data_IF_612807098368
#
_entry.id   IF_612807098368
#
_cell.length_a   1.000
_cell.length_b   1.000
_cell.length_c   1.000
_cell.angle_alpha   90.00
_cell.angle_beta   90.00
_cell.angle_gamma   90.00
#
_symmetry.space_group_name_H-M   'P 1'
#
loop_
_entity.id
_entity.type
_entity.pdbx_description
1 polymer ?
#
# COMPACT_ATOMS: atom_id res chain seq x y z
N UNK A 1 -11.29 3.49 -1.44
CA UNK A 1 -11.38 4.59 -1.59
C UNK A 1 -11.15 5.94 -2.97
N UNK A 2 -10.33 5.29 -3.45
CA UNK A 2 -8.83 5.58 -4.01
C UNK A 2 -9.02 4.10 -5.18
N UNK A 3 -9.81 3.11 -5.04
CA UNK A 3 -10.20 2.65 -5.93
C UNK A 3 -10.50 3.05 -7.78
N UNK A 4 -9.83 1.70 -8.18
CA UNK A 4 -9.44 1.83 -9.49
C UNK A 4 -9.22 3.75 -10.80
N UNK A 5 -8.74 4.37 -9.49
CA UNK A 5 -8.35 5.45 -9.88
C UNK A 5 -7.39 5.28 -11.12
N UNK A 6 -7.86 5.24 -12.15
CA UNK A 6 -6.44 4.17 -13.34
C UNK A 6 -5.93 5.43 -13.92
N UNK A 7 -6.79 6.85 -14.06
CA UNK A 7 -5.77 7.91 -14.71
C UNK A 7 -5.17 8.70 -13.70
N UNK A 8 -4.95 9.17 -12.21
CA UNK A 8 -4.50 9.67 -11.39
C UNK A 8 -2.78 9.37 -11.70
N UNK A 9 -1.94 9.97 -11.72
CA UNK A 9 -0.15 9.62 -11.53
C UNK A 9 0.25 10.03 -10.73
N UNK A 10 -0.83 10.87 -9.71
CA UNK A 10 -0.11 11.82 -8.51
C UNK A 10 -0.89 12.10 -8.09
N UNK A 11 -1.18 12.04 -6.36
CA UNK A 11 -2.38 11.86 -5.17
C UNK A 11 -1.96 12.80 -4.15
N UNK A 12 -2.52 13.68 -4.21
CA UNK A 12 -2.08 14.91 -3.08
C UNK A 12 -3.07 14.41 -2.03
N UNK A 13 -2.27 13.97 -0.45
CA UNK A 13 -3.32 13.44 0.74
C UNK A 13 -2.95 14.46 1.82
N UNK A 14 -2.21 15.66 1.39
CA UNK A 14 -2.15 17.04 2.33
C UNK A 14 -3.42 16.83 3.08
N UNK A 15 -4.44 16.96 2.52
CA UNK A 15 -5.53 17.22 3.40
C UNK A 15 -6.35 16.61 4.01
N UNK A 16 -5.88 15.09 3.51
CA UNK A 16 -6.72 13.47 3.90
C UNK A 16 -6.41 13.29 5.33
N UNK A 17 -7.89 13.46 6.43
CA UNK A 17 -7.51 12.94 7.23
C UNK A 17 -8.21 11.60 7.64
N UNK A 18 -7.48 10.23 8.18
CA UNK A 18 -7.52 9.61 8.26
C UNK A 18 -7.33 8.65 10.14
N UNK A 19 -7.80 9.75 10.77
CA UNK A 19 -7.66 9.39 12.35
C UNK A 19 -9.01 8.71 12.98
N UNK A 20 -9.57 8.73 12.50
CA UNK A 20 -10.60 7.89 12.87
C UNK A 20 -11.18 6.23 12.23
N UNK A 21 -10.07 6.24 11.03
CA UNK A 21 -10.12 5.17 10.01
C UNK A 21 -9.47 4.13 10.64
N UNK A 22 -9.94 2.53 10.76
CA UNK A 22 -9.42 1.91 11.18
C UNK A 22 -9.16 0.63 9.90
N UNK A 23 -9.87 0.60 8.93
CA UNK A 23 -9.47 -0.01 7.49
C UNK A 23 -9.16 0.45 6.14
N UNK A 24 -7.75 -0.07 5.94
CA UNK A 24 -7.03 0.87 4.37
C UNK A 24 -7.26 -0.15 3.40
N UNK A 25 -8.44 -1.53 3.38
CA UNK A 25 -8.50 -2.49 2.38
C UNK A 25 -8.61 -1.55 1.22
N UNK A 26 -7.98 -2.21 0.42
CA UNK A 26 -7.90 -1.68 -1.37
C UNK A 26 -8.18 -0.19 -1.18
N UNK A 27 -7.60 0.65 -0.04
CA UNK A 27 -7.42 1.78 -0.61
C UNK A 27 -7.04 2.71 -1.99
N UNK A 28 -6.07 1.98 -2.77
CA UNK A 28 -5.14 2.47 -3.73
C UNK A 28 -5.31 1.18 -5.20
N UNK A 29 -5.90 -0.06 -4.35
CA UNK A 29 -6.21 -0.95 -5.29
C UNK A 29 -6.50 -0.73 -6.70
N UNK A 30 -5.89 -1.08 -7.93
CA UNK A 30 -6.09 -0.61 -9.09
C UNK A 30 -5.69 0.78 -9.77
N UNK A 31 -5.01 1.23 -9.07
CA UNK A 31 -4.96 2.64 -9.50
C UNK A 31 -3.40 2.69 -9.84
N UNK A 32 -3.67 2.23 -11.31
CA UNK A 32 -2.75 1.62 -12.86
C UNK A 32 -1.65 2.74 -12.77
N UNK A 33 -1.78 4.14 -13.20
CA UNK A 33 -1.01 5.05 -13.35
C UNK A 33 -0.56 6.06 -12.04
N UNK A 34 -0.70 5.52 -11.27
CA UNK A 34 0.05 6.01 -10.14
C UNK A 34 1.56 5.71 -9.76
N UNK A 35 1.75 6.86 -10.00
CA UNK A 35 3.74 6.63 -9.94
C UNK A 35 4.22 6.98 -8.47
N UNK A 36 4.12 8.14 -8.28
CA UNK A 36 4.20 8.56 -6.81
C UNK A 36 3.04 8.88 -5.69
N UNK A 37 3.25 8.74 -4.35
CA UNK A 37 2.26 8.30 -3.71
C UNK A 37 2.87 9.30 -2.23
N UNK A 38 2.60 10.55 -1.74
CA UNK A 38 3.36 10.90 -0.31
C UNK A 38 1.73 10.60 0.55
N UNK A 39 2.34 9.46 1.59
CA UNK A 39 1.77 8.62 2.97
C UNK A 39 2.45 9.62 4.33
N UNK A 40 2.76 10.44 3.98
CA UNK A 40 3.46 11.29 5.03
C UNK A 40 2.72 11.73 6.40
N UNK A 41 1.18 12.26 5.57
CA UNK A 41 0.40 12.50 6.71
C UNK A 41 -0.40 11.08 7.27
N UNK A 42 -0.39 9.72 7.08
CA UNK A 42 -0.80 9.14 7.65
C UNK A 42 -0.72 8.49 8.58
N UNK A 43 -2.06 9.14 9.80
CA UNK A 43 -1.63 8.44 11.25
C UNK A 43 -2.05 7.04 11.49
N UNK A 44 -1.33 6.12 11.08
CA UNK A 44 -1.99 4.49 11.01
C UNK A 44 -2.26 3.81 12.22
N UNK A 45 -1.84 4.32 12.90
CA UNK A 45 -2.12 3.86 14.43
C UNK A 45 -3.15 3.12 15.22
N UNK A 46 -4.45 3.58 14.70
CA UNK A 46 -5.96 3.01 14.79
C UNK A 46 -6.08 1.61 13.39
N UNK A 47 -5.15 1.98 12.63
CA UNK A 47 -5.36 0.76 11.42
C UNK A 47 -5.16 -0.66 11.55
N UNK A 48 -6.12 -1.48 11.26
CA UNK A 48 -5.82 -3.02 11.56
C UNK A 48 -6.10 -4.01 10.72
N UNK A 49 -6.35 -3.15 9.37
CA UNK A 49 -6.60 -4.13 7.98
C UNK A 49 -6.22 -3.30 6.93
N UNK A 50 -4.74 -3.62 6.08
CA UNK A 50 -4.40 -2.94 5.03
C UNK A 50 -4.08 -4.14 3.50
N UNK A 51 -5.30 -4.90 3.74
CA UNK A 51 -5.40 -5.84 2.89
C UNK A 51 -5.63 -5.26 1.74
N UNK A 52 -4.65 -5.77 1.02
CA UNK A 52 -4.95 -5.46 -0.93
C UNK A 52 -4.47 -4.11 -1.21
N UNK A 53 -3.89 -2.95 -0.16
CA UNK A 53 -3.70 -1.54 0.05
C UNK A 53 -3.41 -0.99 -1.52
N UNK A 54 -2.57 -1.73 -1.78
CA UNK A 54 -1.90 -1.26 -2.89
C UNK A 54 -1.83 -2.11 -4.20
N UNK A 55 -3.01 -3.16 -4.41
CA UNK A 55 -3.10 -4.35 -5.00
C UNK A 55 -2.93 -3.74 -6.40
N UNK A 56 -2.37 -4.12 -7.57
CA UNK A 56 -2.18 -4.11 -8.50
C UNK A 56 -1.86 -2.51 -9.42
N UNK A 57 -1.28 -1.79 -8.27
CA UNK A 57 -0.23 -0.51 -8.58
C UNK A 57 0.72 -0.98 -9.39
N UNK A 58 0.44 -0.26 -10.66
CA UNK A 58 1.39 -1.23 -11.36
C UNK A 58 2.88 -0.44 -11.59
N UNK A 59 2.41 0.81 -11.67
CA UNK A 59 2.99 2.36 -12.21
C UNK A 59 4.11 2.19 -10.67
N UNK A 60 3.83 1.89 -9.75
CA UNK A 60 4.25 2.67 -7.96
C UNK A 60 5.83 2.34 -8.28
N UNK A 61 6.76 3.34 -8.04
CA UNK A 61 7.85 2.56 -8.15
C UNK A 61 8.80 2.90 -6.51
N UNK A 62 8.64 3.75 -6.03
CA UNK A 62 8.79 4.13 -4.67
C UNK A 62 7.82 4.03 -3.83
N UNK A 63 8.31 3.66 -2.20
CA UNK A 63 6.92 4.14 -1.29
C UNK A 63 7.33 4.08 -0.09
N UNK A 64 7.51 5.23 0.97
CA UNK A 64 7.83 4.97 2.29
C UNK A 64 6.70 5.24 2.78
N UNK A 65 6.81 3.79 3.65
CA UNK A 65 5.84 3.54 5.10
C UNK A 65 6.46 3.67 6.41
N UNK A 66 7.34 4.78 6.35
CA UNK A 66 8.84 4.93 7.46
C UNK A 66 7.36 5.59 8.89
N UNK A 67 6.91 6.20 8.64
CA UNK A 67 5.78 6.73 9.32
C UNK A 67 4.43 6.02 9.90
N UNK A 68 4.48 5.05 9.20
CA UNK A 68 3.51 3.95 9.29
C UNK A 68 3.62 3.16 11.07
N UNK A 69 2.49 3.30 11.38
CA UNK A 69 2.11 2.50 13.13
C UNK A 69 1.47 1.25 12.26
N UNK A 70 2.11 0.05 12.31
CA UNK A 70 2.03 -1.39 12.01
C UNK A 70 1.37 -2.17 13.15
N UNK A 71 1.69 -1.82 14.48
CA UNK A 71 1.14 -2.01 15.87
C UNK A 71 -0.14 -3.38 15.95
N UNK A 72 -0.90 -2.44 15.36
CA UNK A 72 -2.39 -3.05 15.71
C UNK A 72 -2.72 -3.39 14.30
N UNK A 73 -2.33 -3.37 13.01
CA UNK A 73 -2.28 -4.29 11.57
C UNK A 73 -2.01 -5.64 12.03
N UNK A 74 -3.29 -6.55 11.57
CA UNK A 74 -3.61 -7.96 11.28
C UNK A 74 -3.28 -8.68 10.13
N UNK A 75 -3.41 -7.85 9.17
CA UNK A 75 -4.14 -8.25 7.71
C UNK A 75 -3.11 -7.84 6.84
N UNK A 76 -1.97 -8.34 6.00
CA UNK A 76 -1.45 -7.28 5.58
C UNK A 76 -1.21 -8.17 4.08
N UNK A 77 -2.47 -9.41 3.74
CA UNK A 77 -2.47 -9.86 2.52
C UNK A 77 -2.31 -8.77 1.81
N UNK A 78 -1.80 -9.50 0.13
CA UNK A 78 -1.37 -9.53 -1.26
C UNK A 78 -1.33 -7.54 -1.39
N UNK A 79 -0.86 -7.01 -0.08
CA UNK A 79 -0.81 -5.88 -0.28
C UNK A 79 -0.03 -5.03 -1.24
N UNK A 80 1.16 -6.08 -1.83
CA UNK A 80 1.81 -5.17 -3.10
C UNK A 80 1.21 -6.15 -4.40
N UNK A 81 0.17 -7.34 -4.54
CA UNK A 81 0.46 -8.31 -5.39
C UNK A 81 0.38 -7.30 -6.79
N UNK A 82 0.86 -7.43 -8.05
CA UNK A 82 0.42 -6.59 -9.07
C UNK A 82 1.48 -5.54 -9.09
N UNK A 83 2.20 -5.04 -8.24
CA UNK A 83 2.99 -4.13 -8.11
C UNK A 83 4.42 -4.18 -8.67
N UNK A 84 4.28 -4.64 -10.24
CA UNK A 84 5.60 -5.08 -11.10
C UNK A 84 6.11 -4.04 -11.02
N UNK A 85 6.42 -2.55 -10.84
CA UNK A 85 7.34 -1.75 -10.76
C UNK A 85 8.19 -1.25 -9.47
N UNK A 86 7.36 -1.81 -8.66
CA UNK A 86 7.96 -1.69 -7.23
C UNK A 86 9.06 -2.66 -6.96
N UNK A 87 10.02 -2.44 -6.29
CA UNK A 87 11.16 -3.18 -6.17
C UNK A 87 11.14 -3.16 -4.37
N UNK A 88 12.17 -4.29 -3.35
CA UNK A 88 11.68 -4.27 -1.99
C UNK A 88 12.51 -3.12 -1.71
N UNK A 89 13.95 -2.85 -2.63
CA UNK A 89 14.72 -1.85 -1.62
C UNK A 89 13.91 -0.55 -2.09
N UNK A 90 12.89 -0.29 -2.80
CA UNK A 90 12.30 1.03 -2.77
C UNK A 90 11.07 0.68 -2.00
N UNK A 91 10.88 0.40 -0.89
CA UNK A 91 10.05 0.10 -0.06
C UNK A 91 10.84 0.33 1.50
N UNK A 92 10.43 1.58 2.01
CA UNK A 92 11.41 1.96 3.06
C UNK A 92 9.63 1.90 4.38
N UNK A 93 10.25 0.98 5.27
CA UNK A 93 9.18 0.77 6.36
C UNK A 93 10.19 0.14 7.63
N UNK A 94 9.70 0.53 9.05
CA UNK A 94 9.71 -0.39 9.91
C UNK A 94 9.45 -1.71 10.54
N UNK A 95 8.15 -2.40 9.50
CA UNK A 95 8.03 -3.24 9.82
C UNK A 95 8.47 -4.67 8.70
N UNK A 96 8.79 -5.62 9.53
CA UNK A 96 9.78 -6.54 8.50
C UNK A 96 8.60 -7.41 8.18
N UNK A 97 7.34 -7.20 8.85
CA UNK A 97 6.72 -8.18 7.82
C UNK A 97 6.43 -7.69 6.76
N UNK A 98 6.26 -6.94 6.41
CA UNK A 98 5.95 -5.87 5.41
C UNK A 98 6.87 -6.76 4.01
N UNK A 99 8.42 -6.73 4.21
CA UNK A 99 9.33 -6.90 3.49
C UNK A 99 9.75 -7.80 3.25
N UNK A 100 9.30 -9.19 4.59
CA UNK A 100 9.33 -10.44 4.48
C UNK A 100 8.32 -11.30 3.17
N UNK A 101 7.30 -10.58 3.22
CA UNK A 101 6.31 -11.25 2.20
C UNK A 101 6.44 -11.14 0.93
N UNK A 102 7.17 -9.66 0.57
CA UNK A 102 7.08 -8.98 -0.76
C UNK A 102 6.98 -9.58 -1.83
N UNK A 103 8.16 -10.76 -1.83
CA UNK A 103 8.41 -11.32 -3.75
C UNK A 103 7.01 -12.23 -3.38
N UNK A 104 7.02 -13.17 -2.73
CA UNK A 104 5.60 -13.46 -2.37
C UNK A 104 4.05 -12.96 -2.68
N UNK A 105 3.84 -11.89 -2.31
CA UNK A 105 2.37 -11.31 -2.75
C UNK A 105 2.99 -11.01 -3.99
N UNK A 106 3.89 -10.33 -4.20
CA UNK A 106 4.26 -9.76 -6.00
C UNK A 106 4.00 -11.47 -6.53
N UNK A 107 4.62 -12.17 -6.50
CA UNK A 107 4.58 -13.64 -7.80
C UNK A 107 3.53 -14.39 -7.48
N UNK A 108 2.64 -14.10 -6.25
CA UNK A 108 1.75 -15.30 -6.11
C UNK A 108 0.30 -14.98 -6.61
N UNK A 109 0.54 -13.22 -7.56
CA UNK A 109 -0.60 -12.68 -7.70
C UNK A 109 -1.25 -13.89 -8.85
N UNK A 110 -0.68 -14.76 -9.64
CA UNK A 110 -1.40 -15.63 -10.54
C UNK A 110 -1.63 -17.05 -9.91
N UNK A 111 -1.38 -17.31 -8.55
CA UNK A 111 -1.19 -18.63 -7.95
C UNK A 111 -2.60 -18.45 -7.00
N UNK A 112 -3.37 -17.63 -6.92
CA UNK A 112 -4.45 -17.41 -6.24
C UNK A 112 -4.24 -18.25 -5.04
N UNK A 113 -4.26 -17.13 -3.78
CA UNK A 113 -3.96 -17.38 -2.46
C UNK A 113 -4.56 -15.81 -1.75
#
# INVERSE_FOLDING_TARGET
MFYECNSLTNLDLSNFNIQNVTNLRSMFSFCKSLRNLDLSNFHTQNITDMNRMFYDCKSLRNLDLSNFNTQNVTNLRSMFSGCYSLNKENIITKDKRILNGFNVYKFNDYINY
#
